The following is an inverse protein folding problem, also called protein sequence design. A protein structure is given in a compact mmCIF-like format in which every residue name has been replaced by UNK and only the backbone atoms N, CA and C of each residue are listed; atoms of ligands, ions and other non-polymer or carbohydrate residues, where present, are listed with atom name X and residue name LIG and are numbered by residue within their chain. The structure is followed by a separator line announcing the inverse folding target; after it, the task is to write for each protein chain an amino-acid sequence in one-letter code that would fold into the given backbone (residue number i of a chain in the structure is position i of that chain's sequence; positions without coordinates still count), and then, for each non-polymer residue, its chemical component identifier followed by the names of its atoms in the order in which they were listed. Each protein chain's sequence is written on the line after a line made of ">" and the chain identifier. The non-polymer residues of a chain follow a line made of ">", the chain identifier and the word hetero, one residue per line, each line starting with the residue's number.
data_IF_120282917898
#
_entry.id   IF_120282917898
#
_cell.length_a   1.000
_cell.length_b   1.000
_cell.length_c   1.000
_cell.angle_alpha   90.00
_cell.angle_beta   90.00
_cell.angle_gamma   90.00
#
_symmetry.space_group_name_H-M   'P 1'
#
loop_
_entity.id
_entity.type
_entity.pdbx_description
1 polymer ?
#
# COMPACT_ATOMS: atom_id res chain seq x y z
N UNK A 1 7.86 -15.81 8.03
CA UNK A 1 7.27 -14.65 8.34
C UNK A 1 7.12 -13.81 7.07
N UNK A 2 5.93 -13.04 6.37
CA UNK A 2 5.72 -12.38 5.11
C UNK A 2 5.60 -11.43 5.71
N UNK A 3 6.50 -10.27 5.32
CA UNK A 3 6.28 -8.68 5.06
C UNK A 3 4.75 -8.24 5.56
N UNK A 4 4.18 -8.85 4.79
CA UNK A 4 2.51 -8.56 4.78
C UNK A 4 1.93 -8.50 6.40
N UNK A 5 2.44 -9.89 6.81
CA UNK A 5 1.90 -9.80 8.22
C UNK A 5 2.68 -8.79 9.29
N UNK A 6 3.90 -9.01 9.30
CA UNK A 6 4.83 -7.90 9.69
C UNK A 6 3.94 -6.60 9.83
N UNK A 7 3.55 -5.99 8.97
CA UNK A 7 2.96 -4.67 9.00
C UNK A 7 1.55 -4.11 9.41
N UNK A 8 0.74 -5.96 9.40
CA UNK A 8 -0.74 -6.15 10.04
C UNK A 8 -0.87 -5.98 11.70
N UNK A 9 0.81 -6.54 11.71
CA UNK A 9 0.64 -6.84 13.57
C UNK A 9 1.16 -5.11 13.99
N UNK A 10 1.87 -3.98 13.41
CA UNK A 10 2.53 -3.13 13.46
C UNK A 10 1.34 -2.01 13.19
N UNK A 11 0.40 -2.40 12.29
CA UNK A 11 -0.91 -1.22 12.01
C UNK A 11 -1.91 -1.27 13.19
N UNK A 12 -2.26 -2.92 13.66
CA UNK A 12 -2.75 -2.94 15.09
C UNK A 12 -2.23 -2.08 16.18
N UNK A 13 -0.43 -2.60 16.32
CA UNK A 13 -0.54 -2.04 17.69
C UNK A 13 -0.39 -0.20 18.18
N UNK A 14 -0.61 0.34 16.02
CA UNK A 14 -1.21 1.42 16.36
C UNK A 14 -2.35 1.93 16.40
N UNK A 15 -2.61 1.22 16.25
CA UNK A 15 -4.78 1.62 16.14
C UNK A 15 -4.76 1.77 17.88
N UNK A 16 -4.16 1.23 18.70
CA UNK A 16 -4.49 1.15 20.39
C UNK A 16 -6.07 1.25 20.39
N UNK A 17 -6.88 0.18 19.59
CA UNK A 17 -8.02 0.01 19.91
C UNK A 17 -9.05 1.87 19.13
N UNK A 18 -8.61 2.44 19.04
CA UNK A 18 -8.85 3.74 18.47
C UNK A 18 -9.53 3.91 16.91
N UNK A 19 -10.96 4.07 16.61
CA UNK A 19 -11.10 3.94 15.05
C UNK A 19 -10.46 4.60 13.99
N UNK A 20 -9.44 4.86 14.05
CA UNK A 20 -8.40 5.81 12.74
C UNK A 20 -8.55 5.14 11.49
N UNK A 21 -9.86 3.82 11.30
CA UNK A 21 -9.68 2.76 10.02
C UNK A 21 -10.54 3.99 8.96
N UNK A 22 -11.25 4.66 9.42
CA UNK A 22 -12.49 5.60 8.57
C UNK A 22 -11.52 6.84 7.79
N UNK A 23 -10.52 7.05 8.14
CA UNK A 23 -9.79 8.39 7.05
C UNK A 23 -8.57 7.16 6.60
N UNK A 24 -8.35 6.34 6.79
CA UNK A 24 -7.16 5.63 6.50
C UNK A 24 -7.40 5.08 4.56
N UNK A 25 -8.46 5.18 4.06
CA UNK A 25 -8.75 4.55 2.98
C UNK A 25 -8.33 5.37 2.06
N UNK A 26 -8.93 6.64 2.35
CA UNK A 26 -8.99 7.38 1.12
C UNK A 26 -6.91 8.05 1.22
N UNK A 27 -6.28 7.68 2.69
CA UNK A 27 -5.00 8.75 2.53
C UNK A 27 -3.85 7.91 2.18
N UNK A 28 -4.04 7.15 1.22
CA UNK A 28 -2.89 6.45 0.64
C UNK A 28 -2.65 6.64 -0.67
N UNK A 29 -1.20 7.14 -0.96
CA UNK A 29 -0.89 7.73 -2.24
C UNK A 29 -0.72 6.97 -3.37
N UNK A 30 -0.97 6.02 -2.80
CA UNK A 30 -0.91 5.07 -3.93
C UNK A 30 -2.81 4.17 -4.45
N UNK A 31 -3.37 5.00 -3.95
CA UNK A 31 -4.77 4.97 -4.51
C UNK A 31 -5.02 4.87 -6.30
N UNK A 32 -4.41 5.86 -6.81
CA UNK A 32 -4.60 5.81 -7.97
C UNK A 32 -4.32 4.38 -8.76
N UNK A 33 -3.07 3.51 -7.99
CA UNK A 33 -3.08 2.14 -8.32
C UNK A 33 -4.16 0.98 -8.28
N UNK A 34 -5.24 1.34 -7.54
CA UNK A 34 -6.28 0.61 -6.88
C UNK A 34 -7.60 0.30 -8.04
N UNK A 35 -7.04 0.67 -9.69
CA UNK A 35 -8.17 1.16 -10.63
C UNK A 35 -8.36 -0.28 -11.16
N UNK A 36 -9.79 -0.91 -11.25
CA UNK A 36 -10.31 -1.87 -11.71
C UNK A 36 -9.15 -3.00 -13.44
N UNK A 37 -9.15 -1.29 -14.16
CA UNK A 37 -8.02 -1.38 -15.20
C UNK A 37 -6.64 -1.97 -14.95
N UNK A 38 -5.78 -1.89 -13.68
CA UNK A 38 -4.51 -2.23 -13.41
C UNK A 38 -4.73 -3.41 -13.09
N UNK A 39 -5.98 -3.86 -12.46
CA UNK A 39 -5.85 -5.99 -12.55
C UNK A 39 -5.99 -6.40 -13.60
N UNK A 40 -6.42 -6.03 -14.92
CA UNK A 40 -6.55 -6.45 -15.57
C UNK A 40 -5.05 -6.82 -16.57
N UNK A 41 -5.02 -5.43 -16.81
CA UNK A 41 -3.10 -5.62 -16.93
C UNK A 41 -2.69 -5.85 -16.54
N UNK A 42 -2.53 -6.72 -15.02
CA UNK A 42 -1.72 -7.71 -14.16
C UNK A 42 -1.91 -8.93 -14.82
N UNK A 43 -3.11 -9.60 -15.38
CA UNK A 43 -3.36 -10.73 -16.38
C UNK A 43 -3.01 -10.74 -17.50
N UNK A 44 -2.38 -9.22 -18.49
CA UNK A 44 -1.52 -9.17 -19.20
C UNK A 44 0.10 -8.82 -19.27
N UNK A 45 0.60 -9.68 -18.23
CA UNK A 45 1.92 -8.67 -17.97
C UNK A 45 2.59 -7.42 -18.30
N UNK A 46 1.99 -6.89 -19.38
CA UNK A 46 2.19 -5.37 -19.34
C UNK A 46 1.91 -4.21 -18.61
N UNK A 47 2.38 -4.71 -17.34
CA UNK A 47 2.47 -3.63 -15.97
C UNK A 47 3.33 -3.00 -15.69
N UNK A 48 4.48 -3.45 -15.80
CA UNK A 48 5.61 -2.93 -15.52
C UNK A 48 6.20 -1.47 -16.14
N UNK A 49 5.63 -0.96 -17.38
CA UNK A 49 6.05 -0.17 -17.64
C UNK A 49 4.93 1.13 -17.52
N UNK A 50 3.65 0.64 -17.56
CA UNK A 50 2.43 1.58 -17.36
C UNK A 50 2.74 2.27 -15.66
N UNK A 51 2.95 1.16 -15.04
CA UNK A 51 3.06 1.86 -13.44
C UNK A 51 4.13 2.41 -12.93
N UNK A 52 5.72 2.07 -13.97
CA UNK A 52 6.86 3.05 -13.77
C UNK A 52 6.27 4.60 -14.42
N UNK A 53 5.97 4.48 -15.58
CA UNK A 53 4.98 6.22 -16.07
C UNK A 53 4.14 6.62 -14.84
N UNK A 54 3.25 5.81 -14.34
CA UNK A 54 2.21 6.30 -13.34
C UNK A 54 2.72 6.67 -12.27
N UNK A 55 4.09 6.23 -11.59
CA UNK A 55 4.98 6.13 -10.79
C UNK A 55 5.55 7.73 -10.45
N UNK A 56 5.74 8.01 -11.57
CA UNK A 56 6.66 9.40 -12.24
C UNK A 56 5.87 10.24 -12.52
N UNK A 57 4.93 10.24 -13.19
CA UNK A 57 3.67 11.49 -13.50
C UNK A 57 2.72 11.74 -12.34
N UNK A 58 2.66 10.75 -11.76
CA UNK A 58 1.74 11.20 -10.23
C UNK A 58 2.63 11.87 -9.36
N UNK A 59 4.35 11.66 -9.23
CA UNK A 59 5.49 12.22 -8.38
C UNK A 59 4.85 11.86 -6.78
N UNK A 60 4.70 11.07 -6.91
CA UNK A 60 4.23 9.81 -5.59
C UNK A 60 5.43 10.19 -4.52
N UNK A 61 5.22 11.61 -4.04
CA UNK A 61 6.12 12.28 -2.65
C UNK A 61 5.37 11.46 -1.52
N UNK A 62 5.88 11.45 -0.50
CA UNK A 62 4.99 10.34 0.62
C UNK A 62 5.37 12.30 1.59
N UNK A 63 4.48 12.96 1.51
CA UNK A 63 4.68 14.51 2.71
C UNK A 63 4.06 14.24 3.98
N UNK A 64 3.95 12.88 4.41
CA UNK A 64 3.53 12.57 5.69
C UNK A 64 4.38 12.55 7.10
N UNK A 65 5.82 13.12 6.18
CA UNK A 65 6.87 12.98 7.77
C UNK A 65 6.43 13.75 8.57
N UNK A 66 6.21 15.43 8.45
CA UNK A 66 5.86 16.00 9.46
C UNK A 66 4.86 16.19 10.27
N UNK A 67 3.73 15.43 9.50
CA UNK A 67 2.62 14.82 10.69
C UNK A 67 2.55 12.91 11.51
N UNK A 68 3.98 12.44 11.59
CA UNK A 68 4.36 11.68 12.31
C UNK A 68 5.49 12.20 12.98
N UNK A 69 5.66 13.52 13.23
CA UNK A 69 7.13 14.16 14.05
C UNK A 69 5.88 14.98 15.01
N UNK A 70 4.46 15.23 15.19
CA UNK A 70 3.38 16.00 15.56
C UNK A 70 3.63 15.92 17.13
N UNK A 71 3.51 16.41 17.76
CA UNK A 71 3.76 16.61 19.13
C UNK A 71 2.24 16.15 19.97
N UNK A 72 1.41 16.67 19.19
CA UNK A 72 -0.09 15.56 19.44
C UNK A 72 -0.06 14.30 19.13
N UNK A 73 -0.05 13.52 20.24
CA UNK A 73 0.43 12.02 19.96
C UNK A 73 -0.84 11.13 19.58
N UNK A 74 -2.80 11.71 19.33
CA UNK A 74 -3.42 11.50 18.75
C UNK A 74 -3.36 11.26 17.14
N UNK A 75 -2.82 12.87 16.56
CA UNK A 75 -2.10 12.58 15.63
C UNK A 75 -1.34 12.17 15.03
N UNK A 76 -0.44 11.59 15.82
CA UNK A 76 1.00 10.83 15.49
C UNK A 76 0.55 9.77 15.28
N UNK A 77 -0.69 8.79 16.12
CA UNK A 77 -0.64 6.95 16.14
C UNK A 77 -1.64 7.07 15.04
N UNK A 78 -2.32 8.19 14.81
CA UNK A 78 -3.38 8.24 13.41
C UNK A 78 -2.48 8.08 11.82
N UNK A 79 -1.76 8.84 11.98
CA UNK A 79 -0.56 8.74 10.85
C UNK A 79 0.21 7.66 11.20
N UNK A 80 0.86 7.24 11.93
CA UNK A 80 1.41 5.88 11.49
C UNK A 80 0.22 4.96 11.29
N UNK A 81 -0.76 4.93 11.89
CA UNK A 81 -1.93 3.75 11.50
C UNK A 81 -2.04 3.65 10.00
N UNK A 82 -2.00 5.19 9.36
CA UNK A 82 -2.20 5.45 8.03
C UNK A 82 -1.09 4.72 7.17
N UNK A 83 -0.19 5.30 7.63
CA UNK A 83 1.06 4.67 6.58
C UNK A 83 1.22 3.27 6.75
N UNK A 84 1.06 2.33 7.86
CA UNK A 84 0.79 0.87 8.45
C UNK A 84 -0.30 0.25 7.32
N UNK A 85 -1.11 0.95 7.88
CA UNK A 85 -2.35 0.25 6.79
C UNK A 85 -2.46 0.41 5.30
N UNK A 86 -1.42 1.47 4.55
CA UNK A 86 -0.83 1.64 3.05
C UNK A 86 -0.22 0.53 3.01
N UNK A 87 1.08 0.84 3.79
CA UNK A 87 2.16 -0.58 3.54
C UNK A 87 1.76 -1.64 3.46
N UNK A 88 0.75 -2.41 4.17
CA UNK A 88 0.15 -3.20 4.23
C UNK A 88 -0.28 -4.15 3.22
N UNK A 89 -1.17 -3.03 2.83
CA UNK A 89 -2.22 -2.85 1.43
C UNK A 89 -1.49 -3.28 -0.05
N UNK A 90 -0.48 -2.44 -0.13
CA UNK A 90 0.14 -2.26 -0.91
C UNK A 90 1.37 -3.50 -1.22
N UNK A 91 1.99 -4.04 -0.25
CA UNK A 91 2.53 -5.57 0.41
C UNK A 91 1.67 -6.35 -0.64
N UNK A 92 0.77 -6.29 0.00
CA UNK A 92 -0.27 -7.49 -0.41
C UNK A 92 -0.64 -7.64 -1.88
N UNK A 93 -0.79 -6.36 -2.78
CA UNK A 93 -1.16 -6.16 -3.78
C UNK A 93 0.37 -6.92 -4.86
N UNK A 94 1.79 -6.14 -4.52
CA UNK A 94 3.11 -6.53 -4.95
C UNK A 94 3.43 -8.12 -4.61
N UNK A 95 2.82 -8.83 -3.23
CA UNK A 95 2.65 -10.28 -3.54
C UNK A 95 2.07 -11.53 -4.44
N UNK A 96 0.85 -10.59 -4.94
CA UNK A 96 -0.29 -11.14 -5.61
C UNK A 96 0.57 -11.07 -7.07
N UNK A 97 0.91 -10.00 -7.65
CA UNK A 97 1.41 -9.86 -8.91
C UNK A 97 2.63 -10.28 -8.99
N UNK A 98 3.45 -10.56 -7.64
CA UNK A 98 4.70 -11.74 -8.07
C UNK A 98 3.96 -12.75 -8.04
N UNK A 99 3.11 -13.02 -7.44
CA UNK A 99 2.43 -14.50 -7.87
C UNK A 99 2.07 -14.54 -8.88
N UNK A 100 1.11 -13.96 -9.74
CA UNK A 100 0.94 -13.43 -11.36
C UNK A 100 1.94 -14.17 -12.28
N UNK A 101 2.97 -12.98 -12.27
CA UNK A 101 4.09 -13.21 -12.64
C UNK A 101 5.06 -14.65 -12.96
N UNK A 102 5.41 -15.30 -11.59
CA UNK A 102 5.85 -16.08 -11.61
C UNK A 102 4.99 -17.47 -12.31
N UNK A 103 3.60 -17.74 -11.44
CA UNK A 103 2.97 -18.39 -12.37
C UNK A 103 2.80 -18.29 -13.71
N UNK A 104 3.16 -17.11 -14.60
CA UNK A 104 3.10 -16.75 -15.85
C UNK A 104 4.58 -17.39 -16.68
N UNK A 105 5.33 -16.99 -15.84
CA UNK A 105 6.52 -17.47 -16.34
C UNK A 105 7.22 -18.84 -16.42
N UNK A 106 6.43 -19.10 -15.65
CA UNK A 106 6.90 -20.55 -15.02
C UNK A 106 5.53 -21.71 -15.74
N UNK A 107 4.75 -21.30 -16.31
CA UNK A 107 3.25 -21.79 -16.37
C UNK A 107 2.96 -23.21 -15.50
N UNK A 108 2.99 -22.46 -14.52
CA UNK A 108 2.41 -23.55 -12.87
C UNK A 108 1.86 -22.52 -11.74
N UNK A 109 0.21 -22.07 -11.75
CA UNK A 109 -0.06 -21.82 -10.63
C UNK A 109 -0.57 -23.21 -9.80
#
# INVERSE_FOLDING_TARGET
>A
MTLSWVLTRKKEKYAQGKQYYINATKSCNTNFFHTPEERDRAHQMNIIVPVLQTMHKARITWSGLPSLTSSDEDRCLSEFYNLFHCLSRDSRKVDMYIKILKCRIRKTC
#
